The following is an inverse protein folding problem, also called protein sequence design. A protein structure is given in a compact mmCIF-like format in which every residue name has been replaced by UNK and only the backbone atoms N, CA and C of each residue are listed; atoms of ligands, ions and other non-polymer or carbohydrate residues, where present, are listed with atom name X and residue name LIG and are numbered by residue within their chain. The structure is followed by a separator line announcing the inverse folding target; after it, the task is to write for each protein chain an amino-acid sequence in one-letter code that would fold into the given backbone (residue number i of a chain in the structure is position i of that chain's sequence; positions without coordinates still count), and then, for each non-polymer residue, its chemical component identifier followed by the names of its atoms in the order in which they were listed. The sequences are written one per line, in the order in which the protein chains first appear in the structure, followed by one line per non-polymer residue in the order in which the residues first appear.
data_IF_506223508682
#
_entry.id   IF_506223508682
#
_cell.length_a   1.000
_cell.length_b   1.000
_cell.length_c   1.000
_cell.angle_alpha   90.00
_cell.angle_beta   90.00
_cell.angle_gamma   90.00
#
_symmetry.space_group_name_H-M   'P 1'
#
loop_
_entity.id
_entity.type
_entity.pdbx_description
1 polymer ?
#
# COMPACT_ATOMS: atom_id res chain seq x y z
N UNK A 1 -6.95 27.25 -31.49
CA UNK A 1 -7.93 26.41 -31.26
C UNK A 1 -7.05 25.90 -29.54
N UNK A 2 -7.90 26.27 -28.71
CA UNK A 2 -7.81 25.79 -26.99
C UNK A 2 -8.00 24.44 -27.41
N UNK A 3 -7.02 23.46 -26.98
CA UNK A 3 -7.48 22.13 -26.75
C UNK A 3 -8.42 22.30 -25.86
N UNK A 4 -9.15 21.22 -25.37
CA UNK A 4 -10.37 21.00 -24.83
C UNK A 4 -9.73 20.89 -23.52
N UNK A 5 -8.85 21.59 -22.39
CA UNK A 5 -8.59 21.18 -21.54
C UNK A 5 -9.44 20.90 -20.12
N UNK A 6 -10.46 20.02 -20.25
CA UNK A 6 -11.34 19.27 -19.30
C UNK A 6 -10.36 18.50 -18.54
N UNK A 7 -9.73 18.92 -17.23
CA UNK A 7 -9.18 18.37 -16.25
C UNK A 7 -9.80 17.11 -16.07
N UNK A 8 -8.83 16.55 -16.67
CA UNK A 8 -9.72 14.76 -16.00
C UNK A 8 -10.34 14.72 -15.76
N UNK A 9 -11.63 13.48 -15.13
CA UNK A 9 -12.66 13.63 -14.26
C UNK A 9 -12.07 13.17 -13.14
N UNK A 10 -12.41 12.90 -11.67
CA UNK A 10 -11.77 12.27 -10.75
C UNK A 10 -11.48 10.94 -10.74
N UNK A 11 -12.27 10.47 -11.53
CA UNK A 11 -11.94 9.21 -12.07
C UNK A 11 -10.32 8.97 -12.59
N UNK A 12 -10.76 9.80 -13.88
CA UNK A 12 -9.27 9.28 -14.79
C UNK A 12 -7.72 10.06 -14.31
N UNK A 13 -8.02 11.08 -13.05
CA UNK A 13 -7.10 11.28 -12.31
C UNK A 13 -6.62 10.05 -11.16
N UNK A 14 -7.55 9.26 -11.19
CA UNK A 14 -7.04 7.87 -10.67
C UNK A 14 -6.56 6.80 -11.46
N UNK A 15 -7.12 6.86 -12.74
CA UNK A 15 -6.36 5.74 -13.26
C UNK A 15 -5.15 6.66 -13.27
N UNK A 16 -5.08 7.30 -14.26
CA UNK A 16 -3.04 8.57 -14.17
C UNK A 16 -2.17 8.09 -13.07
N UNK A 17 -2.70 8.18 -12.21
CA UNK A 17 -1.76 8.26 -11.15
C UNK A 17 -1.63 6.77 -10.45
N UNK A 18 -2.72 5.62 -10.79
CA UNK A 18 -2.75 4.18 -10.19
C UNK A 18 -1.88 3.75 -11.38
N UNK A 19 -1.98 3.85 -12.64
CA UNK A 19 -1.19 3.70 -13.41
C UNK A 19 0.54 3.96 -13.90
N UNK A 20 1.04 4.96 -12.64
CA UNK A 20 2.13 5.23 -12.75
C UNK A 20 3.03 3.89 -12.17
N UNK A 21 4.54 3.87 -13.07
CA UNK A 21 5.41 2.66 -12.46
C UNK A 21 5.65 3.10 -11.39
N UNK A 22 5.96 3.96 -10.66
CA UNK A 22 6.28 4.36 -9.26
C UNK A 22 5.31 3.70 -8.16
N UNK A 23 4.25 3.48 -8.58
CA UNK A 23 3.49 3.06 -7.75
C UNK A 23 3.02 1.12 -8.12
N UNK A 24 3.28 0.48 -8.65
CA UNK A 24 3.54 -0.72 -8.96
C UNK A 24 3.99 -1.48 -7.79
N UNK A 25 3.35 -2.13 -7.00
CA UNK A 25 3.78 -3.16 -6.18
C UNK A 25 4.77 -3.47 -6.56
N UNK A 26 6.14 -4.05 -5.56
CA UNK A 26 7.26 -4.61 -5.68
C UNK A 26 6.66 -6.28 -5.59
N UNK A 27 7.36 -7.03 -6.09
CA UNK A 27 7.26 -8.98 -5.98
C UNK A 27 7.62 -9.53 -4.87
N UNK A 28 6.94 -9.94 -4.04
CA UNK A 28 7.23 -10.44 -2.78
C UNK A 28 6.06 -10.31 -1.62
N UNK A 29 6.32 -10.19 -0.73
CA UNK A 29 5.15 -10.35 0.48
C UNK A 29 5.74 -9.30 1.42
N UNK A 30 5.10 -8.93 2.34
CA UNK A 30 5.50 -8.40 3.79
C UNK A 30 4.59 -8.32 5.07
N UNK A 31 5.05 -9.24 6.12
CA UNK A 31 4.07 -9.83 6.88
C UNK A 31 3.93 -8.98 8.14
N UNK A 32 2.94 -8.99 8.49
CA UNK A 32 3.01 -8.12 10.18
C UNK A 32 2.04 -9.37 10.65
N UNK A 33 2.72 -9.03 12.18
CA UNK A 33 2.01 -9.96 13.31
C UNK A 33 1.27 -9.18 13.74
N UNK A 34 0.06 -9.14 14.16
CA UNK A 34 -0.73 -8.27 15.37
C UNK A 34 -1.14 -8.78 16.63
N UNK A 35 -0.27 -7.83 17.28
CA UNK A 35 0.05 -7.97 18.84
C UNK A 35 -0.60 -6.61 19.71
N UNK A 36 -0.95 -6.68 20.54
CA UNK A 36 -1.43 -5.33 21.89
C UNK A 36 -0.60 -4.49 20.91
N UNK A 37 0.73 -4.46 20.43
CA UNK A 37 1.04 -3.30 19.96
C UNK A 37 1.74 -3.33 18.48
N UNK A 38 0.73 -3.48 17.88
CA UNK A 38 0.83 -3.78 16.34
C UNK A 38 1.40 -1.91 16.06
N UNK A 39 1.12 -1.06 16.98
CA UNK A 39 1.34 0.24 16.07
C UNK A 39 2.91 0.70 16.38
N UNK A 40 2.95 -0.03 17.75
CA UNK A 40 4.40 0.40 17.83
C UNK A 40 5.45 -0.37 16.93
N UNK A 41 5.18 -1.81 17.10
CA UNK A 41 5.87 -2.46 15.34
C UNK A 41 5.67 -1.79 14.14
N UNK A 42 4.75 -1.64 13.80
CA UNK A 42 4.68 -0.88 12.26
C UNK A 42 5.45 0.56 12.42
N UNK A 43 5.69 1.42 13.50
CA UNK A 43 6.42 2.51 13.35
C UNK A 43 7.80 1.94 13.31
N UNK A 44 8.22 1.22 14.20
CA UNK A 44 9.83 1.05 14.39
C UNK A 44 10.13 -0.22 13.18
N UNK A 45 9.14 -0.57 12.72
CA UNK A 45 9.69 -1.65 11.65
C UNK A 45 9.93 -0.62 9.97
N UNK A 46 8.81 0.44 10.14
CA UNK A 46 8.75 1.41 8.52
C UNK A 46 10.11 2.40 8.85
N UNK A 47 10.54 2.66 9.75
CA UNK A 47 11.68 3.40 10.13
C UNK A 47 12.68 2.47 9.60
N UNK A 48 12.26 1.48 10.30
CA UNK A 48 14.03 0.70 10.10
C UNK A 48 14.26 -0.10 8.75
N UNK A 49 12.79 -0.22 7.51
CA UNK A 49 12.66 -0.91 6.44
C UNK A 49 13.06 0.31 5.30
N UNK A 50 14.17 -0.16 4.31
CA UNK A 50 13.79 0.34 3.09
C UNK A 50 12.60 0.78 2.23
N UNK A 51 12.11 1.60 1.47
CA UNK A 51 10.72 2.19 1.30
C UNK A 51 10.40 0.55 -0.14
N UNK A 52 11.51 0.44 -0.43
CA UNK A 52 11.33 -0.40 -1.60
C UNK A 52 10.58 -2.73 -0.45
N UNK A 53 10.41 -2.04 0.55
CA UNK A 53 10.20 -3.43 1.27
C UNK A 53 8.85 -3.03 1.38
N UNK A 54 8.14 -1.57 2.52
CA UNK A 54 6.98 -1.07 2.41
C UNK A 54 6.02 -1.19 0.65
N UNK A 55 6.60 -1.18 -0.40
CA UNK A 55 5.50 -1.57 -1.36
C UNK A 55 5.52 -3.08 -2.23
N UNK A 56 6.02 -3.76 -1.33
CA UNK A 56 5.86 -5.24 -1.76
C UNK A 56 3.75 -5.35 -0.70
N UNK A 57 3.29 -6.36 -1.31
CA UNK A 57 2.15 -6.73 -0.61
C UNK A 57 2.19 -7.23 0.73
N UNK A 58 1.17 -6.50 1.55
CA UNK A 58 0.95 -6.00 2.61
C UNK A 58 0.13 -7.40 2.93
N UNK A 59 0.88 -8.24 3.96
CA UNK A 59 0.11 -9.64 4.58
C UNK A 59 -0.13 -9.30 6.14
N UNK A 60 -1.24 -9.54 6.65
CA UNK A 60 -1.47 -9.23 8.20
C UNK A 60 -1.91 -10.42 8.64
N UNK A 61 -1.31 -11.15 9.94
CA UNK A 61 -1.32 -12.60 10.73
C UNK A 61 -2.12 -11.87 11.82
N UNK A 62 -2.92 -12.20 11.90
CA UNK A 62 -3.90 -12.05 13.81
C UNK A 62 -4.14 -13.65 14.48
N UNK A 63 -3.18 -14.29 15.50
CA UNK A 63 -3.95 -15.41 15.78
C UNK A 63 -3.72 -16.36 14.93
N UNK A 64 -2.31 -16.62 14.42
CA UNK A 64 -2.49 -17.31 13.41
C UNK A 64 -3.55 -17.39 11.85
N UNK A 65 -4.36 -17.07 12.09
CA UNK A 65 -5.05 -16.76 10.86
C UNK A 65 -4.83 -15.71 9.51
N UNK A 66 -4.48 -16.35 8.38
CA UNK A 66 -4.06 -14.95 7.63
C UNK A 66 -4.99 -14.79 6.73
N UNK A 67 -5.26 -13.70 7.04
CA UNK A 67 -6.28 -12.21 6.53
C UNK A 67 -5.73 -11.32 5.59
N UNK A 68 -6.25 -11.22 4.56
CA UNK A 68 -5.54 -10.75 3.15
C UNK A 68 -6.06 -9.17 3.08
N UNK A 69 -7.88 -8.98 3.11
CA UNK A 69 -8.35 -7.31 2.73
C UNK A 69 -8.93 -6.75 4.25
N UNK A 70 -9.85 -7.74 4.34
CA UNK A 70 -10.43 -7.63 5.85
C UNK A 70 -9.67 -6.23 6.78
N UNK A 71 -8.72 -6.95 7.22
CA UNK A 71 -7.85 -6.18 8.23
C UNK A 71 -6.85 -5.24 8.18
N UNK A 72 -6.96 -5.30 6.51
CA UNK A 72 -6.21 -4.16 5.90
C UNK A 72 -6.87 -2.63 6.38
N UNK A 73 -8.10 -2.85 5.98
CA UNK A 73 -9.19 -1.90 5.75
C UNK A 73 -8.79 -1.11 7.03
#
# INVERSE_FOLDING_TARGET
MWNDSRLPSSLEYVMLDKSQPALRPIPGQYALKSDANLFLKMLQKSCDNNHKILKKRLMIKFEDELYYSGLTR
#
